data_IF_273401053781
#
_entry.id   IF_273401053781
#
_cell.length_a   1.000
_cell.length_b   1.000
_cell.length_c   1.000
_cell.angle_alpha   90.00
_cell.angle_beta   90.00
_cell.angle_gamma   90.00
#
_symmetry.space_group_name_H-M   'P 1'
#
loop_
_entity.id
_entity.type
_entity.pdbx_description
1 polymer ?
#
# COMPACT_ATOMS: atom_id res chain seq x y z
N UNK A 1 -1.53 19.08 7.40
CA UNK A 1 -1.61 17.59 7.22
C UNK A 1 -2.03 16.59 8.60
N UNK A 2 -2.59 16.09 8.92
CA UNK A 2 -3.48 15.03 10.10
C UNK A 2 -3.01 14.28 10.63
N UNK A 3 -2.82 13.71 12.04
CA UNK A 3 -2.44 13.05 12.71
C UNK A 3 -2.32 11.49 12.24
N UNK A 4 -3.74 11.04 11.38
CA UNK A 4 -3.88 9.87 10.75
C UNK A 4 -3.51 9.77 9.48
N UNK A 5 -3.05 10.68 9.17
CA UNK A 5 -2.18 10.55 7.41
C UNK A 5 -0.69 10.12 7.93
N UNK A 6 -0.51 10.71 8.66
CA UNK A 6 1.01 10.27 9.20
C UNK A 6 1.28 8.97 9.33
N UNK A 7 -0.34 8.47 10.05
CA UNK A 7 -0.45 6.85 10.35
C UNK A 7 -0.45 5.84 9.04
N UNK A 8 -1.34 6.75 8.14
CA UNK A 8 -1.21 5.75 6.49
C UNK A 8 0.21 5.78 5.91
N UNK A 9 0.92 7.05 6.34
CA UNK A 9 2.04 6.62 5.26
C UNK A 9 3.01 5.96 5.94
N UNK A 10 3.02 5.40 7.13
CA UNK A 10 3.74 4.39 7.66
C UNK A 10 3.42 3.11 7.53
N UNK A 11 2.09 2.88 7.41
CA UNK A 11 1.59 1.51 7.07
C UNK A 11 2.04 1.06 5.37
N UNK A 12 2.04 2.47 4.54
CA UNK A 12 1.43 2.45 3.15
C UNK A 12 3.48 2.08 2.91
N UNK A 13 4.27 2.47 3.68
CA UNK A 13 5.57 2.27 3.66
C UNK A 13 6.03 0.92 4.24
N UNK A 14 5.15 0.60 5.08
CA UNK A 14 5.84 -0.77 5.58
C UNK A 14 5.35 -1.87 4.57
N UNK A 15 3.91 -1.93 3.97
CA UNK A 15 3.70 -2.30 2.71
C UNK A 15 4.32 -2.42 1.77
N UNK A 16 4.61 -1.57 1.25
CA UNK A 16 5.58 -1.09 -0.38
C UNK A 16 6.72 -1.73 0.24
N UNK A 17 8.00 -1.39 1.26
CA UNK A 17 8.98 -1.64 1.60
C UNK A 17 8.65 -3.77 1.35
N UNK A 18 8.12 -3.82 2.14
CA UNK A 18 7.92 -5.65 2.26
C UNK A 18 7.23 -6.39 0.60
N UNK A 19 6.78 -5.50 -0.27
CA UNK A 19 6.40 -5.47 -1.33
C UNK A 19 7.77 -6.09 -2.30
N UNK A 20 8.90 -4.81 -2.16
CA UNK A 20 9.85 -4.31 -3.02
C UNK A 20 10.75 -5.77 -2.52
N UNK A 21 10.66 -6.03 -1.28
CA UNK A 21 12.04 -6.68 -0.88
C UNK A 21 11.43 -7.81 -1.40
N UNK A 22 10.25 -8.58 -1.66
CA UNK A 22 9.87 -9.62 -2.46
C UNK A 22 9.72 -9.84 -3.66
N UNK A 23 9.99 -8.33 -4.64
CA UNK A 23 9.70 -8.49 -6.34
C UNK A 23 11.48 -8.20 -6.60
N UNK A 24 12.37 -7.46 -5.76
CA UNK A 24 13.48 -7.79 -5.38
C UNK A 24 14.45 -7.93 -4.44
N UNK A 25 14.49 -8.82 -3.92
CA UNK A 25 15.37 -9.51 -2.84
C UNK A 25 16.96 -8.78 -2.86
N UNK A 26 17.33 -8.87 -3.98
CA UNK A 26 18.96 -8.55 -3.75
C UNK A 26 19.13 -6.79 -3.39
N UNK A 27 17.81 -5.98 -3.42
CA UNK A 27 17.89 -4.54 -3.15
C UNK A 27 18.18 -4.47 -1.95
N UNK A 28 19.44 -3.48 -1.36
CA UNK A 28 19.09 -2.92 -0.25
C UNK A 28 18.12 -1.75 0.09
N UNK A 29 17.07 -2.15 0.46
CA UNK A 29 16.02 -1.15 0.35
C UNK A 29 15.76 -0.56 2.22
N UNK A 30 16.60 -0.86 2.81
CA UNK A 30 17.40 0.25 3.72
C UNK A 30 18.10 1.01 3.90
N UNK A 31 19.38 0.68 3.13
CA UNK A 31 20.27 1.83 2.75
C UNK A 31 19.74 2.80 1.85
N UNK A 32 18.49 2.61 0.29
CA UNK A 32 18.07 3.11 -0.12
C UNK A 32 16.88 4.03 0.63
N UNK A 33 16.61 3.92 1.39
CA UNK A 33 15.14 4.73 2.70
C UNK A 33 16.28 5.46 3.16
N UNK A 34 17.07 4.98 3.94
CA UNK A 34 18.35 5.64 4.62
C UNK A 34 18.58 6.92 3.79
N UNK A 35 19.17 6.63 2.61
CA UNK A 35 19.79 7.87 1.84
C UNK A 35 18.48 8.70 1.35
N UNK A 36 17.37 8.87 0.95
CA UNK A 36 16.14 9.32 0.67
C UNK A 36 15.73 10.29 2.16
N UNK A 37 16.00 9.97 3.14
CA UNK A 37 16.17 10.63 3.96
C UNK A 37 17.07 11.81 4.36
N UNK A 38 18.35 11.34 4.31
CA UNK A 38 19.56 11.99 4.52
C UNK A 38 19.42 13.19 3.72
N UNK A 39 18.72 13.33 1.90
CA UNK A 39 18.95 14.18 1.07
C UNK A 39 17.77 15.01 1.94
N UNK A 40 16.58 14.34 2.60
CA UNK A 40 15.28 15.71 2.54
C UNK A 40 15.94 16.35 3.83
N UNK A 41 16.66 15.54 5.03
CA UNK A 41 17.75 16.53 5.86
C UNK A 41 18.07 17.58 5.25
N UNK A 42 19.15 17.10 4.16
CA UNK A 42 20.05 18.39 4.14
C UNK A 42 19.35 19.32 3.24
N UNK A 43 18.19 19.12 2.47
CA UNK A 43 17.17 19.72 1.47
C UNK A 43 16.30 20.79 2.51
N UNK A 44 15.87 20.08 3.78
CA UNK A 44 15.11 20.82 4.96
C UNK A 44 16.36 21.90 4.72
N UNK A 45 17.42 22.09 5.78
CA UNK A 45 17.96 23.41 6.03
C UNK A 45 18.45 23.89 4.63
N UNK A 46 18.43 23.63 3.91
CA UNK A 46 18.34 24.83 2.35
C UNK A 46 16.77 25.46 1.82
N UNK A 47 15.87 24.60 2.22
CA UNK A 47 14.32 24.69 2.52
C UNK A 47 13.81 24.80 1.02
N UNK A 48 14.68 23.82 0.38
CA UNK A 48 14.27 23.32 -0.96
C UNK A 48 13.54 22.16 -1.15
N UNK A 49 13.13 21.74 -0.13
CA UNK A 49 12.06 20.21 0.29
C UNK A 49 10.66 20.75 -0.93
N UNK A 50 10.64 20.10 -2.08
CA UNK A 50 9.18 19.84 -2.59
C UNK A 50 8.28 19.83 -1.76
N UNK A 51 6.91 20.55 -1.99
CA UNK A 51 6.06 20.96 -0.87
C UNK A 51 5.71 21.25 0.48
N UNK A 52 7.20 21.27 0.58
CA UNK A 52 7.53 22.15 1.73
C UNK A 52 8.30 23.16 2.06
N UNK A 53 7.45 24.75 1.12
CA UNK A 53 8.30 25.89 1.42
C UNK A 53 8.94 26.11 2.64
N UNK A 54 9.69 26.99 2.91
CA UNK A 54 10.26 27.83 4.56
C UNK A 54 8.93 28.46 4.35
N UNK A 55 8.29 28.59 5.50
CA UNK A 55 7.35 29.68 5.94
C UNK A 55 8.08 30.82 5.38
N UNK A 56 7.83 31.68 4.07
CA UNK A 56 7.66 32.93 3.81
C UNK A 56 6.71 33.12 5.01
N UNK A 57 6.81 33.40 5.88
CA UNK A 57 5.88 33.86 6.85
C UNK A 57 4.70 34.99 6.08
N UNK A 58 3.69 34.97 6.73
CA UNK A 58 3.26 35.76 7.70
C UNK A 58 3.84 36.94 8.63
N UNK A 59 5.34 37.28 7.46
CA UNK A 59 5.73 37.90 7.52
C UNK A 59 4.52 39.71 7.40
N UNK A 60 3.83 39.41 6.31
CA UNK A 60 3.00 40.31 5.77
C UNK A 60 1.85 40.79 7.02
N UNK A 61 1.43 39.81 7.98
CA UNK A 61 0.31 40.19 8.79
C UNK A 61 0.75 40.36 10.18
N UNK A 62 2.11 40.27 10.63
CA UNK A 62 2.88 40.25 11.66
C UNK A 62 3.51 41.22 11.71
N UNK A 63 4.00 41.82 10.40
CA UNK A 63 4.90 43.58 10.72
C UNK A 63 3.94 44.43 10.35
N UNK A 64 3.57 44.80 11.31
CA UNK A 64 3.13 46.13 10.99
C UNK A 64 3.59 47.51 10.64
N UNK A 65 2.84 48.09 9.80
CA UNK A 65 3.54 49.36 9.32
C UNK A 65 3.76 50.61 10.14
N UNK A 66 5.22 50.75 10.29
CA UNK A 66 5.58 51.68 10.99
C UNK A 66 4.94 53.02 10.81
N UNK A 67 4.55 54.10 11.95
CA UNK A 67 3.93 54.86 11.66
C UNK A 67 4.89 56.40 12.39
N UNK A 68 5.32 57.56 11.67
CA UNK A 68 5.90 58.28 12.08
C UNK A 68 5.18 59.31 13.17
N UNK A 69 5.46 59.15 14.20
CA UNK A 69 4.32 60.08 15.49
C UNK A 69 4.78 61.26 15.64
N UNK A 70 5.74 61.78 14.81
CA UNK A 70 6.53 63.49 15.26
C UNK A 70 5.24 64.26 14.76
N UNK A 71 4.39 63.69 13.11
CA UNK A 71 3.63 64.71 12.41
C UNK A 71 2.22 65.01 13.51
N UNK A 72 2.02 64.28 14.41
CA UNK A 72 0.63 64.37 15.30
C UNK A 72 0.78 64.86 16.81
N UNK A 73 0.26 65.96 17.28
CA UNK A 73 0.23 66.42 18.06
C UNK A 73 -0.66 65.95 19.03
N UNK A 74 -1.40 65.61 19.34
CA UNK A 74 -2.58 64.69 20.49
C UNK A 74 -2.91 62.89 20.17
N UNK A 75 -3.47 62.02 20.42
CA UNK A 75 -3.79 61.09 20.91
C UNK A 75 -5.15 60.70 19.96
N UNK A 76 -5.77 61.33 19.94
CA UNK A 76 -7.05 62.12 19.51
C UNK A 76 -6.74 62.02 17.31
N UNK A 77 -5.49 62.93 17.49
CA UNK A 77 -5.45 62.78 15.84
C UNK A 77 -5.11 61.25 15.16
N UNK A 78 -4.56 60.21 16.20
CA UNK A 78 -3.92 59.34 15.99
C UNK A 78 -5.48 58.39 15.41
N UNK A 79 -6.45 58.73 16.77
CA UNK A 79 -7.40 57.99 16.33
C UNK A 79 -8.34 58.08 15.22
N UNK A 80 -8.08 59.78 14.85
CA UNK A 80 -8.75 59.86 13.54
C UNK A 80 -8.40 58.96 12.33
N UNK A 81 -7.09 58.43 12.41
CA UNK A 81 -6.79 57.65 11.60
C UNK A 81 -7.65 55.60 11.34
N UNK A 82 -7.85 56.07 12.33
CA UNK A 82 -9.17 54.22 12.40
C UNK A 82 -8.35 53.41 13.07
N UNK A 83 -9.00 52.03 13.30
CA UNK A 83 -8.61 51.12 14.22
C UNK A 83 -7.31 50.10 13.46
N UNK A 84 -7.40 50.00 12.15
CA UNK A 84 -6.60 49.22 11.69
C UNK A 84 -5.41 49.87 11.11
N UNK A 85 -5.17 50.89 11.00
CA UNK A 85 -3.77 52.29 11.18
C UNK A 85 -2.99 51.55 12.13
N UNK A 86 -3.85 51.95 13.06
CA UNK A 86 -3.83 51.86 14.97
C UNK A 86 -3.09 50.13 15.35
N UNK A 87 -3.93 49.56 14.91
CA UNK A 87 -3.47 48.16 14.77
C UNK A 87 -2.38 47.76 14.22
N UNK A 88 -1.80 48.31 13.39
CA UNK A 88 -0.71 47.91 12.31
C UNK A 88 0.38 48.89 12.98
N UNK A 89 0.59 50.35 13.64
CA UNK A 89 1.67 50.79 14.13
C UNK A 89 1.76 50.10 15.04
N UNK A 90 0.92 49.59 16.10
CA UNK A 90 1.24 49.23 17.53
C UNK A 90 1.45 47.21 17.09
N UNK A 91 1.29 47.11 16.19
CA UNK A 91 1.80 45.44 15.38
C UNK A 91 3.99 45.69 14.96
N UNK A 92 3.20 46.61 14.35
CA UNK A 92 5.21 47.14 14.12
C UNK A 92 6.33 47.70 15.36
N UNK A 93 5.71 47.79 16.39
CA UNK A 93 6.45 47.84 17.96
C UNK A 93 6.38 47.00 18.61
N UNK A 94 5.64 46.06 18.32
CA UNK A 94 5.63 44.70 18.99
C UNK A 94 4.83 45.44 20.44
N UNK A 95 3.67 45.40 19.97
CA UNK A 95 3.09 46.64 21.20
C UNK A 95 1.66 45.45 21.40
N UNK A 96 0.32 45.66 22.65
CA UNK A 96 -0.12 45.03 22.66
C UNK A 96 -1.25 45.42 21.77
N UNK A 97 -2.68 45.34 20.86
CA UNK A 97 -3.11 45.66 19.85
C UNK A 97 -4.64 45.84 20.76
N UNK A 98 -5.22 45.10 22.14
CA UNK A 98 -6.34 44.90 22.70
C UNK A 98 -6.99 46.32 23.18
N UNK A 99 -8.08 46.30 23.38
CA UNK A 99 -8.74 47.66 23.71
C UNK A 99 -9.46 48.41 22.74
N UNK A 100 -10.24 49.65 23.70
CA UNK A 100 -10.71 50.52 22.48
C UNK A 100 -9.90 51.50 21.50
N UNK A 101 -10.49 52.38 20.77
CA UNK A 101 -9.90 52.64 19.33
C UNK A 101 -8.92 53.52 20.38
N UNK A 102 -9.83 54.27 21.41
CA UNK A 102 -8.65 55.58 22.02
C UNK A 102 -7.53 54.75 23.03
N UNK A 103 -8.12 53.88 23.53
CA UNK A 103 -6.43 53.11 24.18
C UNK A 103 -5.10 52.47 23.68
N UNK A 104 -5.94 52.24 22.36
CA UNK A 104 -4.71 51.92 21.22
C UNK A 104 -4.36 53.56 20.78
N UNK A 105 -4.49 54.25 20.57
CA UNK A 105 -4.56 55.70 20.07
C UNK A 105 -3.57 56.33 21.28
N UNK A 106 -3.95 56.10 22.86
CA UNK A 106 -2.81 56.84 23.40
C UNK A 106 -1.93 55.83 23.99
N UNK A 107 -1.74 54.18 23.54
CA UNK A 107 -0.65 53.56 24.00
C UNK A 107 0.54 53.95 22.67
N UNK A 108 -0.28 53.85 21.53
CA UNK A 108 0.94 53.96 20.52
C UNK A 108 1.41 55.64 20.80
N UNK A 109 1.00 56.48 21.26
CA UNK A 109 1.08 58.22 21.64
C UNK A 109 2.17 58.18 22.76
N UNK A 110 2.00 57.29 23.69
CA UNK A 110 2.55 56.78 24.52
C UNK A 110 4.16 56.56 24.08
N UNK A 111 4.42 55.78 23.22
CA UNK A 111 5.90 55.87 22.62
C UNK A 111 6.50 56.93 22.08
N UNK A 112 5.98 58.16 21.99
CA UNK A 112 6.38 59.10 21.45
C UNK A 112 7.64 59.77 21.65
N UNK A 113 8.48 59.67 21.30
CA UNK A 113 10.50 60.47 21.84
C UNK A 113 10.41 59.32 22.83
N UNK A 114 10.40 58.37 23.17
CA UNK A 114 10.87 57.30 23.93
C UNK A 114 11.90 56.10 23.10
N UNK A 115 13.21 56.55 23.88
CA UNK A 115 13.96 55.12 23.20
C UNK A 115 13.98 54.09 24.00
N UNK A 116 13.25 53.50 24.92
CA UNK A 116 12.56 52.38 25.58
C UNK A 116 11.53 52.40 26.17
N UNK A 117 11.06 51.18 25.80
CA UNK A 117 9.27 51.01 25.90
C UNK A 117 9.33 49.64 26.99
N UNK A 118 8.31 50.16 27.63
CA UNK A 118 8.42 49.12 28.92
C UNK A 118 7.57 47.91 28.57
N UNK A 119 8.85 46.28 29.62
CA UNK A 119 8.50 45.46 28.93
C UNK A 119 7.24 44.87 28.88
N UNK A 120 6.36 45.15 30.03
CA UNK A 120 5.05 44.96 30.79
C UNK A 120 4.05 45.41 29.26
N UNK A 121 4.22 46.22 28.55
CA UNK A 121 3.46 46.79 27.67
C UNK A 121 4.33 45.64 26.06
N UNK A 122 4.60 44.91 25.98
CA UNK A 122 4.94 44.18 25.08
C UNK A 122 4.39 42.87 24.89
N UNK A 123 3.97 42.49 23.61
CA UNK A 123 3.87 40.79 23.25
C UNK A 123 4.34 39.79 23.98
N UNK A 124 3.82 39.24 24.45
CA UNK A 124 5.00 38.13 25.21
C UNK A 124 4.45 36.96 24.31
N UNK A 125 5.35 36.81 23.29
CA UNK A 125 5.78 35.58 22.81
C UNK A 125 6.37 34.65 22.54
N UNK A 126 6.80 34.19 24.27
CA UNK A 126 7.60 32.81 24.11
C UNK A 126 6.52 31.57 24.40
N UNK A 127 5.36 31.35 24.19
CA UNK A 127 4.17 30.29 24.41
C UNK A 127 3.97 30.22 23.14
N UNK A 128 4.81 30.59 22.04
CA UNK A 128 4.51 30.39 20.51
C UNK A 128 5.77 29.25 20.17
N UNK A 129 6.94 29.70 20.82
CA UNK A 129 8.35 29.08 19.89
C UNK A 129 8.42 27.63 20.08
N UNK A 130 7.99 27.57 21.44
CA UNK A 130 8.19 26.28 21.73
C UNK A 130 7.40 24.64 20.77
N UNK A 131 5.78 25.80 20.64
CA UNK A 131 4.84 24.75 19.94
C UNK A 131 5.29 24.81 18.30
N UNK A 132 5.67 26.18 17.82
CA UNK A 132 6.45 26.22 16.97
C UNK A 132 7.55 25.29 16.36
N UNK A 133 8.53 24.83 16.96
CA UNK A 133 9.82 23.75 17.20
C UNK A 133 9.19 22.74 17.23
N UNK A 134 7.89 22.69 17.86
CA UNK A 134 7.11 20.98 18.08
C UNK A 134 6.46 20.37 17.04
N UNK A 135 6.40 21.83 15.86
CA UNK A 135 5.70 21.59 14.72
C UNK A 135 6.46 21.67 13.34
N UNK A 136 7.51 22.09 13.55
CA UNK A 136 8.56 22.20 12.42
C UNK A 136 9.03 20.95 12.64
N UNK A 137 9.10 20.07 13.45
CA UNK A 137 9.35 18.38 14.31
C UNK A 137 8.73 17.85 13.50
N UNK A 138 7.53 18.26 13.12
CA UNK A 138 6.21 17.05 13.22
C UNK A 138 6.25 17.25 11.57
N UNK A 139 6.56 18.30 11.09
CA UNK A 139 6.51 18.73 9.54
C UNK A 139 7.82 17.94 9.49
N UNK A 140 8.91 18.13 9.66
CA UNK A 140 10.29 17.64 9.52
C UNK A 140 10.13 15.90 9.16
N UNK A 141 9.52 15.39 10.14
CA UNK A 141 9.02 13.78 10.14
C UNK A 141 8.18 13.49 9.42
N UNK A 142 7.08 14.70 8.79
CA UNK A 142 6.04 14.09 7.70
C UNK A 142 6.63 14.19 6.33
N UNK A 143 7.85 15.44 5.89
CA UNK A 143 8.23 15.16 5.01
C UNK A 143 9.41 13.98 4.47
N UNK A 144 9.83 13.61 5.50
CA UNK A 144 11.09 12.48 5.42
C UNK A 144 9.89 11.18 4.64
N UNK A 145 8.60 10.66 5.20
CA UNK A 145 7.90 10.03 5.81
C UNK A 145 7.54 10.11 4.02
N UNK A 146 6.92 11.49 3.74
CA UNK A 146 6.46 11.44 2.02
C UNK A 146 7.31 11.29 1.02
N UNK A 147 8.79 11.70 1.21
CA UNK A 147 10.12 11.67 0.39
C UNK A 147 10.34 9.49 0.38
N UNK A 148 10.45 9.15 1.22
CA UNK A 148 10.62 7.42 1.43
C UNK A 148 9.21 6.77 0.92
N UNK A 149 7.93 7.55 0.90
CA UNK A 149 6.69 6.86 -0.19
C UNK A 149 6.92 7.46 -1.75
N UNK A 150 7.08 8.59 -2.30
CA UNK A 150 7.84 9.26 -3.53
C UNK A 150 8.67 8.20 -3.66
N UNK A 151 10.30 7.96 -3.43
CA UNK A 151 10.98 7.10 -3.28
C UNK A 151 10.66 5.25 -3.64
N UNK A 152 9.75 5.10 -2.69
CA UNK A 152 9.17 3.44 -3.13
C UNK A 152 8.20 4.02 -4.07
N UNK A 153 7.02 4.64 -4.49
CA UNK A 153 6.51 4.68 -5.56
C UNK A 153 6.93 4.42 -7.14
N UNK A 154 8.52 5.26 -7.27
CA UNK A 154 9.31 5.46 -8.11
C UNK A 154 9.50 3.35 -8.56
N UNK A 155 10.25 2.77 -7.35
CA UNK A 155 10.96 1.83 -7.14
C UNK A 155 9.59 0.76 -7.71
N UNK A 156 7.93 0.77 -7.34
CA UNK A 156 7.37 0.33 -7.97
C UNK A 156 6.41 0.66 -9.17
N UNK A 157 7.13 1.41 -10.22
CA UNK A 157 6.33 2.36 -11.08
C UNK A 157 5.46 1.36 -11.63
N UNK A 158 6.49 0.58 -12.76
CA UNK A 158 5.67 -0.42 -12.99
C UNK A 158 4.75 -1.16 -13.35
N UNK A 159 4.97 -2.03 -11.51
CA UNK A 159 3.69 -2.59 -10.85
C UNK A 159 2.50 -1.62 -10.73
N UNK A 160 2.89 -0.46 -10.30
CA UNK A 160 1.94 0.70 -10.14
C UNK A 160 0.51 0.75 -11.13
N UNK A 161 1.61 1.18 -12.41
CA UNK A 161 1.27 0.92 -13.42
C UNK A 161 0.02 -0.33 -14.16
N UNK A 162 0.14 -1.21 -14.10
CA UNK A 162 -0.08 -2.54 -14.30
C UNK A 162 -1.20 -2.78 -13.84
N UNK A 163 -1.19 -2.67 -12.01
CA UNK A 163 -2.46 -2.69 -11.12
C UNK A 163 -3.77 -1.63 -11.82
N UNK A 164 -3.26 -0.85 -11.69
CA UNK A 164 -4.08 0.67 -12.47
C UNK A 164 -4.71 0.25 -13.86
N UNK A 165 -4.00 -0.22 -14.45
CA UNK A 165 -5.05 -0.63 -15.85
C UNK A 165 -5.69 -1.93 -15.88
N UNK A 166 -5.29 -3.28 -14.87
CA UNK A 166 -5.81 -3.93 -13.94
C UNK A 166 -7.28 -3.82 -13.60
N UNK A 167 -7.04 -2.96 -12.56
CA UNK A 167 -8.21 -2.24 -11.78
C UNK A 167 -9.40 -1.28 -13.31
N UNK A 168 -8.84 -1.07 -14.09
CA UNK A 168 -9.61 -0.75 -15.15
C UNK A 168 -10.14 -1.14 -16.02
N UNK A 169 -9.77 -2.59 -15.96
CA UNK A 169 -9.84 -3.64 -16.86
C UNK A 169 -11.32 -4.31 -16.28
N UNK A 170 -11.33 -4.36 -14.69
CA UNK A 170 -11.98 -4.83 -14.20
C UNK A 170 -13.20 -3.76 -13.77
N UNK A 171 -13.18 -3.04 -13.35
CA UNK A 171 -14.53 -1.80 -13.64
C UNK A 171 -14.93 -2.00 -14.95
N UNK A 172 -14.40 -2.03 -16.32
CA UNK A 172 -15.23 -1.73 -17.16
C UNK A 172 -16.28 -3.22 -17.37
N UNK A 173 -15.93 -4.39 -16.85
CA UNK A 173 -16.62 -6.09 -17.07
C UNK A 173 -17.60 -5.89 -16.32
N UNK A 174 -19.02 -6.79 -17.45
CA UNK A 174 -20.04 -6.89 -16.69
C UNK A 174 -20.27 -8.14 -16.15
N UNK A 175 -21.05 -8.72 -14.81
CA UNK A 175 -21.23 -9.05 -13.84
C UNK A 175 -20.22 -10.45 -14.25
N UNK A 176 -21.28 -10.92 -15.15
CA UNK A 176 -20.53 -12.15 -15.99
C UNK A 176 -19.20 -12.47 -15.66
N UNK A 177 -18.30 -11.62 -16.37
CA UNK A 177 -17.07 -11.84 -16.88
C UNK A 177 -15.99 -11.29 -15.35
N UNK A 178 -16.69 -11.09 -14.25
CA UNK A 178 -16.02 -10.23 -13.42
C UNK A 178 -15.34 -11.73 -12.67
N UNK A 179 -16.73 -12.75 -12.76
CA UNK A 179 -16.36 -14.18 -12.13
C UNK A 179 -15.93 -14.93 -12.51
N UNK A 180 -15.63 -15.05 -13.76
CA UNK A 180 -13.97 -15.94 -14.28
C UNK A 180 -13.06 -15.38 -14.54
N UNK A 181 -12.50 -14.15 -13.98
CA UNK A 181 -11.54 -13.55 -13.91
C UNK A 181 -10.86 -13.44 -12.31
N UNK A 182 -11.66 -13.82 -11.45
CA UNK A 182 -12.23 -13.52 -9.62
C UNK A 182 -11.85 -15.26 -9.42
N UNK A 183 -12.03 -16.29 -10.47
CA UNK A 183 -11.71 -17.35 -10.31
C UNK A 183 -10.36 -17.94 -10.59
N UNK A 184 -10.10 -16.84 -12.08
CA UNK A 184 -8.46 -17.60 -12.54
C UNK A 184 -7.42 -16.61 -11.62
N UNK A 185 -7.71 -15.83 -11.01
CA UNK A 185 -7.02 -15.08 -9.63
C UNK A 185 -6.78 -15.51 -8.42
N UNK A 186 -7.46 -16.63 -8.11
CA UNK A 186 -8.07 -17.71 -7.45
C UNK A 186 -7.57 -19.09 -7.49
N UNK A 187 -7.10 -19.23 -8.50
CA UNK A 187 -6.26 -20.41 -8.81
C UNK A 187 -4.84 -20.31 -9.06
N UNK A 188 -4.09 -18.90 -9.04
CA UNK A 188 -2.85 -18.80 -8.94
C UNK A 188 -2.62 -18.36 -7.11
N UNK A 189 -3.90 -18.00 -6.33
CA UNK A 189 -3.23 -17.54 -5.18
C UNK A 189 -3.71 -18.79 -3.82
N UNK A 190 -3.61 -20.14 -4.54
CA UNK A 190 -3.64 -21.07 -3.83
C UNK A 190 -2.12 -21.34 -3.36
N UNK A 191 -1.94 -21.01 -1.91
CA UNK A 191 -0.68 -21.82 -1.46
C UNK A 191 -1.00 -22.80 -1.37
N UNK A 192 0.15 -23.74 -1.93
CA UNK A 192 0.55 -24.77 -1.95
C UNK A 192 1.15 -24.77 -0.47
N UNK A 193 0.31 -24.43 0.69
CA UNK A 193 0.08 -25.38 2.06
C UNK A 193 -0.44 -26.79 1.59
N UNK A 194 0.04 -27.76 1.37
CA UNK A 194 0.04 -28.83 1.28
C UNK A 194 0.20 -28.83 3.19
N UNK A 195 -0.59 -28.57 3.57
CA UNK A 195 -0.99 -29.76 5.07
C UNK A 195 -0.71 -31.03 4.71
N UNK A 196 0.18 -31.13 5.48
CA UNK A 196 1.35 -32.71 4.96
C UNK A 196 0.99 -33.70 5.70
N UNK A 197 -0.63 -33.58 6.22
CA UNK A 197 -1.15 -34.16 7.03
C UNK A 197 -2.13 -35.19 6.30
N UNK A 198 -1.30 -36.33 5.50
CA UNK A 198 -2.16 -37.13 5.11
C UNK A 198 -3.22 -38.17 5.72
N UNK A 199 -4.63 -37.60 4.60
CA UNK A 199 -5.78 -38.16 5.64
C UNK A 199 -5.87 -39.52 6.16
N UNK A 200 -5.85 -39.36 6.85
CA UNK A 200 -5.78 -41.22 7.82
C UNK A 200 -6.85 -42.15 6.66
N UNK A 201 -6.60 -42.72 6.01
CA UNK A 201 -7.42 -43.39 4.90
C UNK A 201 -7.17 -45.36 5.38
N UNK A 202 -7.88 -45.57 6.59
CA UNK A 202 -7.88 -46.82 7.20
C UNK A 202 -8.51 -47.98 6.28
N UNK A 203 -8.99 -47.68 5.36
CA UNK A 203 -9.60 -48.29 3.79
C UNK A 203 -8.68 -48.51 2.83
N UNK A 204 -7.49 -47.78 2.54
CA UNK A 204 -7.05 -47.82 1.66
C UNK A 204 -8.30 -47.37 0.12
N UNK A 205 -8.92 -46.61 0.27
CA UNK A 205 -9.53 -45.88 -0.90
C UNK A 205 -9.02 -45.25 -1.80
N UNK A 206 -9.15 -45.29 -3.44
CA UNK A 206 -8.39 -44.30 -3.97
C UNK A 206 -8.95 -42.91 -3.66
N UNK A 207 -8.00 -42.49 -3.61
CA UNK A 207 -8.06 -40.53 -3.76
C UNK A 207 -8.70 -40.27 -4.62
N UNK A 208 -9.63 -39.00 -4.38
CA UNK A 208 -10.59 -38.22 -5.22
C UNK A 208 -9.55 -37.04 -6.00
N UNK A 209 -10.23 -36.23 -6.64
CA UNK A 209 -9.44 -35.22 -7.29
C UNK A 209 -9.03 -33.86 -6.18
N UNK A 210 -10.27 -34.60 -5.05
CA UNK A 210 -9.73 -33.35 -3.49
C UNK A 210 -8.84 -33.81 -2.93
N UNK A 211 -8.31 -35.11 -3.36
CA UNK A 211 -7.05 -35.72 -2.24
C UNK A 211 -7.38 -36.53 -1.47
N UNK A 212 -9.07 -36.29 -0.90
CA UNK A 212 -9.47 -37.11 0.16
C UNK A 212 -9.81 -38.74 -0.22
N UNK A 213 -10.44 -38.99 0.25
CA UNK A 213 -10.71 -40.62 0.29
C UNK A 213 -11.77 -40.89 -0.51
N UNK A 214 -12.65 -41.25 -1.32
CA UNK A 214 -14.11 -40.87 -2.32
C UNK A 214 -14.52 -42.40 -1.07
N UNK A 215 -15.45 -41.58 -1.01
CA UNK A 215 -16.92 -42.19 -0.07
C UNK A 215 -17.17 -43.67 -0.66
N UNK A 216 -17.17 -44.29 0.52
CA UNK A 216 -16.81 -45.71 -0.25
C UNK A 216 -18.76 -46.19 -0.51
N UNK A 217 -20.01 -45.66 -0.90
CA UNK A 217 -20.64 -45.81 -2.05
C UNK A 217 -20.33 -45.57 -3.23
N UNK A 218 -19.97 -44.45 -3.36
CA UNK A 218 -18.94 -43.89 -4.95
C UNK A 218 -18.40 -45.02 -5.35
N UNK A 219 -17.36 -45.12 -4.35
CA UNK A 219 -16.21 -46.72 -4.61
C UNK A 219 -17.16 -47.86 -4.90
N UNK A 220 -18.30 -48.16 -4.44
CA UNK A 220 -19.66 -49.15 -4.82
C UNK A 220 -19.45 -49.10 -6.34
N UNK A 221 -20.20 -47.65 -6.11
CA UNK A 221 -21.41 -47.79 -7.64
C UNK A 221 -20.36 -47.50 -9.01
N UNK A 222 -19.34 -47.20 -8.91
CA UNK A 222 -18.51 -46.95 -9.67
C UNK A 222 -17.86 -48.46 -9.77
N UNK A 223 -17.67 -49.21 -9.34
CA UNK A 223 -17.39 -50.52 -9.79
C UNK A 223 -15.63 -50.60 -9.24
N UNK A 224 -15.17 -49.73 -8.36
CA UNK A 224 -13.48 -49.36 -8.50
C UNK A 224 -13.37 -50.66 -7.51
N UNK A 225 -14.28 -51.05 -6.57
CA UNK A 225 -14.17 -52.23 -6.02
C UNK A 225 -13.35 -53.55 -6.64
N UNK A 226 -14.12 -53.69 -7.81
CA UNK A 226 -13.62 -54.94 -8.81
C UNK A 226 -12.16 -54.65 -9.50
N UNK A 227 -11.40 -55.51 -9.03
CA UNK A 227 -10.19 -55.33 -10.13
C UNK A 227 -9.81 -56.32 -11.78
N UNK A 228 -9.46 -56.07 -12.96
CA UNK A 228 -9.79 -56.65 -13.74
C UNK A 228 -7.64 -56.46 -14.30
N UNK A 229 -7.72 -57.72 -14.67
CA UNK A 229 -5.92 -57.72 -15.56
C UNK A 229 -6.27 -57.79 -16.45
N UNK A 230 -5.10 -57.62 -17.40
CA UNK A 230 -4.64 -57.11 -18.47
C UNK A 230 -3.29 -57.72 -18.16
N UNK A 231 -3.13 -58.72 -19.43
CA UNK A 231 -1.84 -59.89 -19.51
C UNK A 231 -0.83 -59.24 -20.47
N UNK A 232 -1.40 -58.75 -21.34
CA UNK A 232 -0.74 -58.02 -22.48
C UNK A 232 -0.32 -56.53 -21.96
N UNK A 233 -0.73 -56.47 -20.65
CA UNK A 233 0.15 -55.04 -20.00
C UNK A 233 1.03 -55.88 -18.88
N UNK A 234 1.30 -56.39 -18.79
CA UNK A 234 2.19 -57.18 -18.17
C UNK A 234 1.65 -58.04 -16.65
N UNK A 235 0.01 -58.30 -17.13
CA UNK A 235 -0.30 -58.54 -15.94
C UNK A 235 -0.89 -57.54 -15.02
N UNK A 236 -1.13 -56.38 -15.08
CA UNK A 236 -1.54 -54.84 -14.79
C UNK A 236 -2.64 -55.16 -14.68
N UNK A 237 -3.05 -54.58 -13.14
CA UNK A 237 -4.45 -54.59 -12.32
C UNK A 237 -5.11 -53.35 -12.80
N UNK A 238 -6.46 -52.76 -13.36
CA UNK A 238 -6.72 -51.66 -12.95
C UNK A 238 -8.32 -52.46 -12.13
N UNK A 239 -8.54 -50.51 -11.26
CA UNK A 239 -9.06 -50.94 -10.80
C UNK A 239 -10.95 -50.03 -11.73
N UNK A 240 -11.71 -51.15 -11.51
CA UNK A 240 -13.41 -50.38 -12.16
C UNK A 240 -13.32 -50.61 -13.65
N UNK A 241 -14.64 -50.95 -14.30
CA UNK A 241 -15.09 -51.29 -15.57
C UNK A 241 -14.30 -50.22 -16.30
N UNK A 242 -14.50 -48.75 -15.83
CA UNK A 242 -14.09 -47.55 -16.22
C UNK A 242 -12.83 -47.33 -17.07
N UNK A 243 -11.98 -47.89 -15.94
CA UNK A 243 -10.11 -47.76 -16.01
C UNK A 243 -9.77 -49.17 -16.98
N UNK A 244 -10.68 -49.73 -16.65
CA UNK A 244 -10.18 -51.02 -17.72
C UNK A 244 -10.72 -50.96 -19.45
N UNK A 245 -11.77 -49.85 -19.16
CA UNK A 245 -12.48 -49.69 -20.96
C UNK A 245 -11.22 -49.00 -21.22
N UNK A 246 -10.85 -47.85 -20.53
CA UNK A 246 -9.82 -46.72 -21.13
C UNK A 246 -8.95 -47.47 -21.60
N UNK A 247 -8.07 -48.41 -21.01
CA UNK A 247 -6.61 -48.66 -20.89
C UNK A 247 -6.15 -49.01 -21.68
N UNK A 248 -7.49 -49.93 -23.19
CA UNK A 248 -7.26 -49.95 -24.07
C UNK A 248 -6.27 -49.12 -25.76
N UNK A 249 -6.83 -47.50 -25.25
CA UNK A 249 -6.40 -46.72 -26.00
C UNK A 249 -5.12 -46.30 -25.21
N UNK A 250 -4.70 -46.64 -23.94
CA UNK A 250 -3.50 -45.79 -23.43
C UNK A 250 -2.20 -46.82 -24.04
N UNK A 251 -1.41 -45.86 -23.38
CA UNK A 251 -0.23 -45.91 -24.32
C UNK A 251 0.31 -47.14 -23.78
N UNK A 252 0.31 -47.71 -22.75
CA UNK A 252 0.89 -49.12 -22.00
C UNK A 252 0.40 -50.53 -22.86
N UNK A 253 -0.88 -50.30 -23.23
CA UNK A 253 -1.60 -51.11 -23.72
C UNK A 253 -1.16 -51.12 -25.44
N UNK A 254 -1.41 -50.28 -26.10
CA UNK A 254 -0.73 -50.10 -27.07
C UNK A 254 0.77 -50.15 -27.27
N UNK A 255 1.62 -49.86 -26.51
CA UNK A 255 3.20 -50.85 -26.44
C UNK A 255 3.52 -52.12 -26.13
N UNK A 256 2.61 -52.76 -25.59
CA UNK A 256 2.21 -54.29 -24.96
C UNK A 256 1.79 -54.84 -26.66
N UNK A 257 0.60 -54.42 -27.43
CA UNK A 257 0.38 -54.86 -28.75
C UNK A 257 1.73 -54.58 -29.60
N UNK A 258 2.00 -54.00 -29.53
CA UNK A 258 3.41 -53.40 -30.39
C UNK A 258 4.39 -54.30 -30.33
N UNK A 259 5.00 -54.80 -29.29
CA UNK A 259 5.89 -55.83 -28.64
C UNK A 259 5.24 -57.70 -29.34
N UNK A 260 4.02 -57.41 -29.36
CA UNK A 260 3.18 -58.39 -29.85
C UNK A 260 3.18 -58.40 -31.64
N UNK A 261 3.58 -57.21 -31.78
CA UNK A 261 3.56 -57.24 -33.87
C UNK A 261 2.30 -57.23 -34.02
N UNK A 262 1.25 -56.90 -32.98
CA UNK A 262 -0.40 -56.45 -33.44
C UNK A 262 -0.64 -55.15 -33.60
N UNK A 263 -1.17 -54.86 -34.13
CA UNK A 263 -1.85 -52.90 -34.63
C UNK A 263 -2.92 -52.97 -33.59
N UNK A 264 -3.00 -51.87 -33.13
CA UNK A 264 -3.77 -52.14 -31.75
C UNK A 264 -5.24 -50.84 -32.41
N UNK A 265 -5.48 -51.70 -33.09
CA UNK A 265 -7.14 -51.04 -33.63
C UNK A 265 -8.25 -51.93 -32.83
N UNK A 266 -9.30 -51.64 -33.12
CA UNK A 266 -10.87 -51.47 -32.30
C UNK A 266 -11.16 -52.71 -32.45
N UNK A 267 -10.44 -53.67 -33.48
CA UNK A 267 -11.07 -55.16 -33.69
C UNK A 267 -10.17 -55.55 -32.54
N UNK A 268 -9.36 -55.52 -31.89
CA UNK A 268 -8.96 -56.05 -30.73
C UNK A 268 -9.36 -54.97 -29.33
N UNK A 269 -10.31 -54.73 -29.29
CA UNK A 269 -10.53 -54.36 -28.20
C UNK A 269 -11.71 -55.02 -26.96
N UNK A 270 -11.21 -54.95 -25.95
CA UNK A 270 -11.35 -56.17 -24.81
C UNK A 270 -10.86 -57.70 -25.13
N UNK A 271 -9.35 -57.79 -25.89
CA UNK A 271 -8.68 -58.98 -25.89
C UNK A 271 -7.75 -58.61 -24.96
N UNK A 272 -7.35 -59.08 -23.60
CA UNK A 272 -6.40 -59.34 -22.58
C UNK A 272 -5.68 -60.50 -22.40
N UNK A 273 -5.70 -61.22 -22.78
CA UNK A 273 -4.68 -62.58 -22.86
C UNK A 273 -3.89 -62.50 -23.94
N UNK A 274 -2.51 -62.81 -24.00
CA UNK A 274 -1.53 -62.75 -25.04
C UNK A 274 -2.21 -63.90 -26.00
N UNK A 275 -2.69 -65.18 -25.70
CA UNK A 275 -3.15 -65.83 -26.53
C UNK A 275 -4.06 -65.81 -27.32
N UNK A 276 -5.14 -64.75 -27.69
CA UNK A 276 -6.46 -64.45 -27.66
C UNK A 276 -6.21 -63.42 -28.97
N UNK A 277 -4.81 -63.01 -28.72
CA UNK A 277 -4.39 -61.75 -29.65
C UNK A 277 -3.75 -61.66 -31.21
#
# INVERSE_FOLDING_TARGET
>A
KTGEYRKYLLCLIEYLTWFVQRIKPLMDMDADLQEEVNQVLATWESGTVPGWPKETGSALTNVGAHLDLSAFSSWEELASLGLDRLKSALMALGLKCGGTLEERAQRLFSTKGKGSLDPSLMTKNNKGKASKEKEQLRQRELATLEAQVYRLADIVAPQRGATKENVQRKQARTDGERDDSENEESEDDSPDEADDDVPYNPKNLPLGWDGKPIPYWLYKLHGLNISYNCEICGNYVYKGPKAFQRHFAEWRHAHGMRCLGIPNTAHFANVTQIEDA
#
